data_IF_646912011012
#
_entry.id   IF_646912011012
#
_cell.length_a   1.000
_cell.length_b   1.000
_cell.length_c   1.000
_cell.angle_alpha   90.00
_cell.angle_beta   90.00
_cell.angle_gamma   90.00
#
_symmetry.space_group_name_H-M   'P 1'
#
loop_
_entity.id
_entity.type
_entity.pdbx_description
1 polymer ?
#
# COMPACT_ATOMS: atom_id res chain seq x y z
N UNK A 1 -6.06 14.70 -8.36
CA UNK A 1 -7.19 13.35 -8.79
C UNK A 1 -7.16 12.56 -7.78
N UNK A 2 -8.15 12.16 -7.29
CA UNK A 2 -7.84 11.07 -5.94
C UNK A 2 -9.17 9.84 -6.55
N UNK A 3 -8.73 8.53 -6.83
CA UNK A 3 -9.94 7.34 -7.07
C UNK A 3 -9.45 6.45 -5.71
N UNK A 4 -10.65 5.67 -5.48
CA UNK A 4 -10.82 4.78 -4.61
C UNK A 4 -11.11 3.20 -5.38
N UNK A 5 -10.19 2.25 -4.85
CA UNK A 5 -10.92 1.16 -5.86
C UNK A 5 -11.03 0.14 -4.42
N UNK A 6 -12.39 -0.56 -4.47
CA UNK A 6 -12.32 -1.45 -3.33
C UNK A 6 -12.52 -2.99 -3.88
N UNK A 7 -11.77 -3.85 -2.77
CA UNK A 7 -11.73 -5.57 -2.81
C UNK A 7 -12.28 -5.79 -2.07
N UNK A 8 -13.76 -6.39 -2.18
CA UNK A 8 -14.28 -7.57 -1.49
C UNK A 8 -14.79 -6.38 -0.07
N UNK A 9 -15.29 -6.84 0.92
CA UNK A 9 -15.97 -6.16 1.95
C UNK A 9 -15.04 -5.54 2.57
N UNK A 10 -14.21 -3.99 2.64
CA UNK A 10 -13.15 -4.12 3.93
C UNK A 10 -14.03 -3.19 4.47
N UNK A 11 -13.11 -3.53 6.19
CA UNK A 11 -13.06 -2.60 7.49
C UNK A 11 -13.37 -1.46 7.54
N UNK A 12 -14.19 -0.78 7.33
CA UNK A 12 -14.10 0.98 7.46
C UNK A 12 -13.67 1.58 8.49
N UNK A 13 -12.12 2.07 8.45
CA UNK A 13 -10.87 2.41 9.52
C UNK A 13 -11.35 3.69 9.66
N UNK A 14 -12.48 4.36 8.78
CA UNK A 14 -12.38 5.91 9.70
C UNK A 14 -10.89 6.98 9.25
N UNK A 15 -10.25 6.72 8.55
CA UNK A 15 -8.90 7.21 7.87
C UNK A 15 -9.10 8.43 7.33
N UNK A 16 -9.89 8.40 6.57
CA UNK A 16 -10.83 9.22 5.18
C UNK A 16 -11.95 9.87 5.46
N UNK A 17 -12.17 11.24 5.95
CA UNK A 17 -13.29 11.58 6.26
C UNK A 17 -13.82 11.96 4.96
N UNK A 18 -13.51 12.10 3.81
CA UNK A 18 -14.03 12.59 3.10
C UNK A 18 -14.62 11.69 1.93
N UNK A 19 -15.91 11.38 1.87
CA UNK A 19 -16.16 10.17 0.90
C UNK A 19 -16.53 10.36 -0.48
N UNK A 20 -15.48 8.92 -1.11
CA UNK A 20 -15.54 8.90 -2.36
C UNK A 20 -16.54 7.82 -3.36
N UNK A 21 -16.96 8.10 -4.53
CA UNK A 21 -17.08 6.61 -5.23
C UNK A 21 -16.31 5.00 -5.40
N UNK A 22 -16.57 4.48 -5.77
CA UNK A 22 -15.55 2.85 -5.30
C UNK A 22 -15.75 2.53 -6.70
N UNK A 23 -14.83 2.42 -7.09
CA UNK A 23 -14.87 2.27 -8.20
C UNK A 23 -14.11 0.33 -7.82
N UNK A 24 -14.20 -0.42 -9.40
CA UNK A 24 -13.72 -2.15 -8.96
C UNK A 24 -12.37 -1.74 -8.96
N UNK A 25 -12.16 -3.37 -8.33
CA UNK A 25 -10.59 -3.04 -7.99
C UNK A 25 -10.03 -3.79 -10.28
N UNK A 26 -11.16 -4.34 -11.03
CA UNK A 26 -10.41 -4.79 -12.04
C UNK A 26 -10.11 -3.33 -13.17
N UNK A 27 -10.84 -2.21 -12.93
CA UNK A 27 -9.60 -1.14 -13.20
C UNK A 27 -8.91 -0.68 -12.67
N UNK A 28 -8.02 -1.28 -11.36
CA UNK A 28 -6.90 -0.92 -10.89
C UNK A 28 -5.84 -0.68 -11.85
N UNK A 29 -5.16 0.27 -12.22
CA UNK A 29 -4.10 0.97 -13.01
C UNK A 29 -2.89 0.34 -13.46
N UNK A 30 -2.36 -0.85 -11.93
CA UNK A 30 -1.19 -1.44 -12.35
C UNK A 30 -1.60 -3.04 -12.38
N UNK A 31 -0.09 -3.33 -12.69
CA UNK A 31 -0.60 -5.23 -12.82
C UNK A 31 -0.86 -5.65 -11.28
N UNK A 32 -1.47 -6.51 -11.20
CA UNK A 32 -2.48 -7.06 -10.22
C UNK A 32 -2.81 -8.48 -10.32
N UNK A 33 -2.82 -8.79 -8.82
CA UNK A 33 -3.16 -10.46 -8.54
C UNK A 33 -4.09 -10.50 -7.67
N UNK A 34 -5.36 -11.66 -7.77
CA UNK A 34 -6.42 -11.80 -6.43
C UNK A 34 -5.92 -13.07 -6.61
N UNK A 35 -5.54 -13.82 -5.41
CA UNK A 35 -5.68 -15.15 -5.36
C UNK A 35 -5.30 -15.42 -3.81
N UNK A 36 -6.24 -16.64 -3.65
CA UNK A 36 -6.32 -16.75 -2.47
C UNK A 36 -6.74 -15.77 -1.23
N UNK A 37 -7.93 -14.81 -1.78
CA UNK A 37 -8.18 -13.60 -0.91
C UNK A 37 -7.05 -12.45 -0.44
N UNK A 38 -5.78 -12.96 -1.52
CA UNK A 38 -4.93 -11.85 -1.07
C UNK A 38 -4.83 -11.08 -2.41
N UNK A 39 -4.21 -9.79 -2.24
CA UNK A 39 -4.35 -9.07 -3.15
C UNK A 39 -2.61 -8.65 -3.28
N UNK A 40 -2.11 -8.78 -4.68
CA UNK A 40 -0.87 -8.40 -4.63
C UNK A 40 -0.94 -7.28 -6.23
N UNK A 41 -0.19 -5.93 -5.90
CA UNK A 41 0.31 -5.24 -7.29
C UNK A 41 1.97 -5.28 -7.55
N UNK A 42 2.10 -4.91 -8.62
CA UNK A 42 3.47 -5.19 -8.97
C UNK A 42 3.67 -3.69 -9.91
N UNK A 43 4.96 -2.83 -9.78
CA UNK A 43 4.98 -1.87 -10.10
C UNK A 43 6.52 -1.83 -10.55
N UNK A 44 6.87 -1.97 -12.05
CA UNK A 44 8.15 -1.61 -12.32
C UNK A 44 9.00 -0.48 -12.38
N UNK A 45 9.64 0.02 -11.46
CA UNK A 45 10.45 1.36 -10.99
C UNK A 45 11.33 1.87 -11.97
N UNK A 46 11.72 2.80 -12.49
CA UNK A 46 12.81 3.33 -12.84
C UNK A 46 14.02 3.43 -12.40
N UNK A 47 15.39 3.24 -12.62
CA UNK A 47 16.87 3.18 -11.95
C UNK A 47 16.81 4.58 -11.12
N UNK A 48 15.99 5.53 -11.19
CA UNK A 48 16.12 6.71 -10.43
C UNK A 48 15.18 7.56 -10.09
N UNK A 49 13.98 6.40 -9.52
CA UNK A 49 12.64 6.69 -8.36
C UNK A 49 13.16 6.23 -7.26
N UNK A 50 12.34 7.53 -7.07
CA UNK A 50 12.45 7.31 -5.25
C UNK A 50 11.20 6.98 -4.31
N UNK A 51 11.44 6.01 -3.68
CA UNK A 51 9.61 6.01 -3.00
C UNK A 51 10.10 6.08 -1.52
N UNK A 52 8.93 7.14 -1.66
CA UNK A 52 8.54 8.29 -0.01
C UNK A 52 7.36 7.69 0.45
N UNK A 53 7.18 7.82 1.96
CA UNK A 53 6.18 7.55 2.77
C UNK A 53 6.23 6.46 3.92
N UNK A 54 5.39 5.71 3.72
CA UNK A 54 5.37 4.68 4.88
C UNK A 54 5.53 5.21 6.43
N UNK A 55 5.65 6.47 6.59
CA UNK A 55 5.70 6.88 7.73
C UNK A 55 6.48 6.72 8.91
N UNK A 56 6.12 6.33 10.00
CA UNK A 56 6.60 5.49 11.06
C UNK A 56 7.72 3.89 10.24
N UNK A 57 8.73 3.67 9.85
CA UNK A 57 8.65 2.59 9.49
C UNK A 57 10.61 3.24 9.45
N UNK A 58 11.26 1.86 9.32
CA UNK A 58 12.91 2.02 9.34
C UNK A 58 13.42 2.28 8.46
N UNK A 59 14.74 2.62 8.59
CA UNK A 59 15.72 2.82 7.09
C UNK A 59 15.87 4.39 6.92
N UNK A 60 16.20 4.75 5.98
CA UNK A 60 16.17 5.84 5.77
C UNK A 60 14.52 6.50 4.31
N UNK A 61 14.75 8.07 4.38
CA UNK A 61 13.61 8.53 3.62
C UNK A 61 13.15 7.72 2.12
N UNK A 62 14.40 7.65 1.49
CA UNK A 62 14.22 6.65 0.07
C UNK A 62 13.97 5.31 0.36
N UNK A 63 12.64 4.30 0.42
CA UNK A 63 12.18 3.17 1.09
C UNK A 63 12.98 1.96 -0.14
N UNK A 64 13.35 2.37 -0.81
CA UNK A 64 14.03 1.61 -1.98
C UNK A 64 14.75 0.39 -0.84
N UNK A 65 14.88 -0.74 -1.27
CA UNK A 65 15.98 -1.93 -1.33
C UNK A 65 15.94 -2.71 0.13
N UNK A 66 14.48 -2.64 0.46
CA UNK A 66 14.18 -2.98 2.06
C UNK A 66 12.58 -3.81 1.71
N UNK A 67 12.30 -4.83 2.54
CA UNK A 67 11.05 -4.97 2.63
C UNK A 67 10.38 -4.67 3.77
N UNK A 68 9.05 -4.35 3.92
CA UNK A 68 8.67 -2.76 5.31
C UNK A 68 7.08 -4.00 5.24
N UNK A 69 6.83 -4.32 6.62
CA UNK A 69 5.47 -5.31 7.26
C UNK A 69 4.89 -3.83 8.25
N UNK A 70 3.41 -3.27 7.65
CA UNK A 70 2.77 -2.88 8.32
C UNK A 70 1.97 -3.49 9.66
N UNK A 71 2.59 -4.01 10.85
CA UNK A 71 2.38 -4.60 11.79
C UNK A 71 2.73 -4.12 12.92
N UNK A 72 1.72 -3.38 13.68
CA UNK A 72 2.19 -2.86 15.13
C UNK A 72 2.82 -3.84 16.26
N UNK A 73 4.34 -3.57 15.99
CA UNK A 73 4.93 -4.80 16.86
C UNK A 73 5.56 -3.95 18.09
N UNK A 74 5.66 -4.71 19.45
CA UNK A 74 6.63 -4.26 20.22
C UNK A 74 7.61 -5.00 20.26
N UNK A 75 8.86 -4.46 19.49
CA UNK A 75 10.24 -5.37 19.15
C UNK A 75 11.46 -4.40 19.55
N UNK A 76 11.90 -4.59 20.72
CA UNK A 76 13.24 -4.06 21.39
C UNK A 76 14.47 -3.51 20.56
N UNK A 77 14.10 -4.82 19.43
CA UNK A 77 15.00 -4.40 18.28
C UNK A 77 14.54 -4.48 17.00
N UNK A 78 14.34 -2.90 16.37
CA UNK A 78 14.08 -2.08 15.28
C UNK A 78 15.57 -1.99 14.48
N UNK A 79 15.32 -3.79 13.73
CA UNK A 79 16.41 -3.17 13.05
C UNK A 79 16.38 -3.61 11.19
#
# INVERSE_FOLDING_TARGET
>A
MVKKFTLGNPINTEAVIKQFDSLSVDKFPFEHKIENGKFSFEFNMNENDIVYGLGEAPRGINKRGWVYESFCADDPFHT
#
